data_IF_400964276557
#
_entry.id   IF_400964276557
#
_cell.length_a   1.000
_cell.length_b   1.000
_cell.length_c   1.000
_cell.angle_alpha   90.00
_cell.angle_beta   90.00
_cell.angle_gamma   90.00
#
_symmetry.space_group_name_H-M   'P 1'
#
loop_
_entity.id
_entity.type
_entity.pdbx_description
1 polymer ?
#
# COMPACT_ATOMS: atom_id res chain seq x y z
N UNK A 1 34.45 14.16 2.35
CA UNK A 1 35.16 13.42 1.47
C UNK A 1 35.02 11.87 1.12
N UNK A 2 35.78 11.29 1.74
CA UNK A 2 35.28 9.43 1.82
C UNK A 2 34.02 8.83 2.46
N UNK A 3 33.37 9.60 3.63
CA UNK A 3 32.38 9.39 4.31
C UNK A 3 31.40 9.80 3.13
N UNK A 4 31.49 10.79 2.59
CA UNK A 4 29.98 11.69 1.51
C UNK A 4 30.15 10.54 -0.17
N UNK A 5 31.33 9.93 -0.27
CA UNK A 5 31.63 9.40 -1.31
C UNK A 5 30.49 7.74 -1.03
N UNK A 6 31.07 7.32 0.01
CA UNK A 6 30.20 6.24 0.63
C UNK A 6 28.62 6.22 0.66
N UNK A 7 28.26 7.37 1.25
CA UNK A 7 27.00 7.83 1.33
C UNK A 7 25.96 8.02 0.09
N UNK A 8 26.75 8.54 -0.81
CA UNK A 8 26.06 8.67 -1.77
C UNK A 8 26.01 7.03 -2.65
N UNK A 9 26.74 6.34 -2.99
CA UNK A 9 26.87 5.03 -3.16
C UNK A 9 25.94 4.38 -2.54
N UNK A 10 25.52 4.46 -1.07
CA UNK A 10 24.42 3.88 -0.40
C UNK A 10 22.71 4.37 -1.19
N UNK A 11 22.82 5.88 -1.55
CA UNK A 11 21.89 6.84 -2.22
C UNK A 11 21.14 5.65 -3.28
N UNK A 12 22.46 5.56 -4.55
CA UNK A 12 22.46 5.34 -5.51
C UNK A 12 21.86 3.96 -5.95
N UNK A 13 22.38 3.05 -4.90
CA UNK A 13 22.10 1.58 -4.79
C UNK A 13 20.46 1.60 -4.27
N UNK A 14 20.19 2.58 -3.37
CA UNK A 14 19.14 2.50 -2.94
C UNK A 14 18.16 2.86 -3.76
N UNK A 15 18.19 4.03 -4.49
CA UNK A 15 17.02 4.62 -5.85
C UNK A 15 16.60 3.33 -6.38
N UNK A 16 17.83 2.80 -6.83
CA UNK A 16 17.19 1.74 -8.17
C UNK A 16 16.89 0.44 -7.55
N UNK A 17 17.17 -0.19 -6.13
CA UNK A 17 16.83 -1.38 -5.92
C UNK A 17 15.36 -1.21 -4.81
N UNK A 18 15.32 -0.15 -4.15
CA UNK A 18 14.16 0.07 -3.82
C UNK A 18 13.45 1.13 -4.31
N UNK A 19 13.08 2.60 -4.51
CA UNK A 19 11.94 3.14 -4.92
C UNK A 19 11.67 2.86 -6.54
N UNK A 20 12.58 3.04 -7.80
CA UNK A 20 12.85 2.78 -9.28
C UNK A 20 12.14 1.43 -9.57
N UNK A 21 12.34 0.34 -8.98
CA UNK A 21 12.20 -1.15 -9.18
C UNK A 21 10.40 -1.00 -8.56
N UNK A 22 10.37 -0.53 -7.24
CA UNK A 22 8.59 -0.69 -6.91
C UNK A 22 7.96 -0.34 -7.49
N UNK A 23 8.45 1.16 -8.07
CA UNK A 23 7.51 2.15 -8.50
C UNK A 23 7.20 1.75 -9.88
N UNK A 24 8.39 1.18 -10.73
CA UNK A 24 7.60 0.18 -12.21
C UNK A 24 7.00 -0.44 -11.97
N UNK A 25 6.96 -1.14 -11.16
CA UNK A 25 6.33 -2.78 -10.81
C UNK A 25 4.88 -2.28 -10.47
N UNK A 26 4.48 -1.17 -9.46
CA UNK A 26 3.46 -0.68 -9.36
C UNK A 26 2.83 -0.25 -9.86
N UNK A 27 3.28 -0.01 -11.25
CA UNK A 27 2.79 1.23 -12.06
C UNK A 27 1.91 0.09 -13.36
N UNK A 28 2.74 -1.22 -13.00
CA UNK A 28 1.85 -2.18 -13.90
C UNK A 28 0.91 -3.15 -13.25
N UNK A 29 0.77 -2.98 -11.78
CA UNK A 29 -0.29 -3.51 -10.87
C UNK A 29 -1.24 -3.09 -10.70
N UNK A 30 -1.30 -1.75 -10.37
CA UNK A 30 -2.21 -0.62 -9.62
C UNK A 30 -3.45 -0.93 -10.39
N UNK A 31 -4.82 0.18 -9.39
CA UNK A 31 -5.54 0.34 -10.32
C UNK A 31 -5.15 1.30 -11.91
N UNK A 32 -6.16 1.15 -12.83
CA UNK A 32 -6.02 2.38 -13.46
C UNK A 32 -7.23 3.13 -13.74
N UNK A 33 -7.46 4.06 -12.29
CA UNK A 33 -8.25 4.65 -12.02
C UNK A 33 -7.76 6.01 -11.73
N UNK A 34 -8.48 7.14 -12.02
CA UNK A 34 -7.95 8.89 -11.58
C UNK A 34 -8.04 9.09 -10.25
N UNK A 35 -6.60 9.80 -9.98
CA UNK A 35 -6.11 9.88 -8.63
C UNK A 35 -5.92 11.51 -8.45
N UNK A 36 -5.02 11.95 -9.10
CA UNK A 36 -5.35 13.65 -8.93
C UNK A 36 -4.75 14.09 -10.67
N UNK A 37 -4.58 15.02 -10.76
CA UNK A 37 -4.18 15.77 -11.95
C UNK A 37 -4.53 15.42 -13.58
N UNK A 38 -5.44 14.45 -13.36
CA UNK A 38 -5.74 14.01 -14.74
C UNK A 38 -5.24 12.60 -14.83
N UNK A 39 -4.25 12.12 -13.70
CA UNK A 39 -3.26 10.89 -13.95
C UNK A 39 -4.18 9.79 -13.13
N UNK A 40 -3.96 8.55 -13.68
CA UNK A 40 -4.52 7.50 -12.63
C UNK A 40 -3.04 6.91 -11.85
N UNK A 41 -3.67 6.30 -11.31
CA UNK A 41 -2.43 5.65 -10.25
C UNK A 41 -1.76 4.81 -10.90
N UNK A 42 -2.02 3.85 -11.68
CA UNK A 42 -0.48 3.18 -13.03
C UNK A 42 0.50 4.58 -13.51
N UNK A 43 -0.22 5.68 -14.08
CA UNK A 43 0.35 6.74 -14.71
C UNK A 43 1.46 7.32 -13.51
N UNK A 44 1.04 7.48 -12.37
CA UNK A 44 1.45 8.51 -10.86
C UNK A 44 2.73 7.44 -10.74
N UNK A 45 2.48 6.46 -10.64
CA UNK A 45 3.89 5.32 -10.30
C UNK A 45 4.86 5.17 -11.55
N UNK A 46 4.29 5.28 -12.79
CA UNK A 46 5.27 5.54 -13.55
C UNK A 46 5.89 6.56 -13.47
N UNK A 47 5.61 7.92 -13.25
CA UNK A 47 5.59 9.19 -13.04
C UNK A 47 6.99 9.31 -11.89
N UNK A 48 6.69 8.82 -10.62
CA UNK A 48 7.62 8.63 -10.00
C UNK A 48 8.54 7.30 -10.21
N UNK A 49 8.77 6.49 -10.52
CA UNK A 49 9.61 5.70 -11.22
C UNK A 49 10.94 6.48 -12.11
N UNK A 50 10.13 7.04 -12.65
CA UNK A 50 11.11 7.99 -13.79
C UNK A 50 11.73 9.54 -12.91
N UNK A 51 11.36 9.91 -12.01
CA UNK A 51 11.61 10.91 -10.84
C UNK A 51 13.01 10.43 -10.12
N UNK A 52 12.64 9.15 -10.04
CA UNK A 52 13.66 8.45 -9.22
C UNK A 52 14.75 8.13 -9.80
N UNK A 53 14.56 7.74 -11.12
CA UNK A 53 15.79 7.52 -12.35
C UNK A 53 16.38 8.68 -12.45
N UNK A 54 15.56 10.08 -12.28
CA UNK A 54 16.63 11.44 -12.27
C UNK A 54 17.46 11.53 -10.75
N UNK A 55 16.65 11.46 -9.84
CA UNK A 55 17.62 11.27 -8.31
C UNK A 55 19.12 10.08 -8.26
N UNK A 56 18.68 8.89 -9.28
CA UNK A 56 19.61 7.80 -9.40
C UNK A 56 20.98 8.71 -9.95
N UNK A 57 20.45 9.02 -11.25
CA UNK A 57 21.13 10.13 -12.07
C UNK A 57 21.99 11.22 -11.45
N UNK A 58 21.48 12.32 -11.09
CA UNK A 58 22.08 12.99 -10.20
C UNK A 58 23.29 12.83 -9.34
N UNK A 59 22.44 11.88 -8.23
CA UNK A 59 23.50 11.38 -7.61
C UNK A 59 24.88 10.86 -8.34
N UNK A 60 25.12 10.03 -9.27
CA UNK A 60 25.64 9.39 -10.05
C UNK A 60 26.39 10.57 -10.43
N UNK A 61 26.08 11.15 -10.69
CA UNK A 61 26.79 12.91 -10.93
C UNK A 61 27.38 13.54 -9.90
N UNK A 62 26.98 13.43 -8.83
CA UNK A 62 27.97 13.69 -7.74
C UNK A 62 28.68 12.91 -7.20
N UNK A 63 28.79 11.96 -7.33
CA UNK A 63 29.77 10.52 -6.95
C UNK A 63 31.10 11.24 -8.21
N UNK A 64 30.30 11.12 -9.63
CA UNK A 64 31.84 11.42 -10.24
C UNK A 64 31.88 13.16 -10.41
N UNK A 65 31.72 13.83 -9.78
CA UNK A 65 32.28 14.93 -9.36
C UNK A 65 33.56 15.15 -8.31
N UNK A 66 33.35 14.10 -7.36
CA UNK A 66 34.16 13.50 -6.42
C UNK A 66 34.31 12.36 -6.48
N UNK A 67 35.21 11.60 -7.23
CA UNK A 67 35.45 10.22 -7.33
C UNK A 67 35.94 10.18 -8.96
N UNK A 68 37.99 10.70 -9.15
CA UNK A 68 37.96 10.55 -10.74
C UNK A 68 38.10 9.57 -11.51
N UNK A 69 38.29 8.82 -10.84
CA UNK A 69 38.46 7.26 -11.59
C UNK A 69 37.07 6.67 -11.52
N UNK A 70 36.06 6.74 -11.05
CA UNK A 70 34.63 6.44 -11.47
C UNK A 70 34.45 7.27 -12.48
N UNK A 71 34.61 8.68 -12.56
CA UNK A 71 34.42 9.80 -13.43
C UNK A 71 34.98 9.18 -14.91
N UNK A 72 36.09 8.91 -14.74
CA UNK A 72 36.73 8.43 -15.92
C UNK A 72 36.03 6.70 -16.36
N UNK A 73 35.94 6.17 -15.50
CA UNK A 73 35.03 5.12 -16.14
C UNK A 73 33.55 5.64 -16.62
N UNK A 74 32.56 6.61 -16.29
CA UNK A 74 31.73 6.81 -16.58
C UNK A 74 31.41 7.65 -18.24
N UNK A 75 32.82 8.31 -18.10
CA UNK A 75 33.21 8.78 -19.80
C UNK A 75 33.54 7.65 -20.59
N UNK A 76 34.55 6.36 -20.09
CA UNK A 76 34.54 5.85 -21.00
C UNK A 76 33.43 4.67 -21.71
N UNK A 77 32.53 4.63 -20.77
CA UNK A 77 30.97 4.11 -20.86
C UNK A 77 29.91 5.30 -21.79
N UNK A 78 30.34 6.31 -21.98
CA UNK A 78 29.48 7.32 -22.85
C UNK A 78 28.31 7.68 -21.60
N UNK A 79 28.74 7.60 -20.74
CA UNK A 79 27.11 8.16 -19.28
C UNK A 79 27.24 9.17 -19.53
N UNK A 80 28.56 10.55 -19.82
CA UNK A 80 28.67 12.07 -18.83
C UNK A 80 26.83 12.68 -19.89
N UNK A 81 26.73 12.11 -20.82
CA UNK A 81 25.21 12.96 -21.64
C UNK A 81 24.12 12.40 -20.27
N UNK A 82 23.85 11.02 -19.99
CA UNK A 82 23.44 10.61 -18.86
C UNK A 82 22.81 11.41 -17.85
N UNK A 83 24.30 11.32 -17.35
CA UNK A 83 24.46 12.33 -15.89
C UNK A 83 24.50 13.89 -15.76
N UNK A 84 24.45 14.58 -17.24
CA UNK A 84 23.58 15.91 -17.15
C UNK A 84 22.88 16.04 -17.73
N UNK A 85 21.83 15.15 -18.01
CA UNK A 85 20.29 15.05 -18.62
C UNK A 85 19.67 15.82 -17.41
N UNK A 86 18.48 16.86 -17.66
CA UNK A 86 17.33 17.12 -17.07
C UNK A 86 16.45 16.31 -16.88
N UNK A 87 16.54 15.32 -17.97
CA UNK A 87 15.32 14.63 -17.05
C UNK A 87 15.80 13.27 -17.62
N UNK A 88 14.69 12.46 -16.81
CA UNK A 88 14.98 11.11 -16.69
C UNK A 88 14.10 10.20 -18.03
N UNK A 89 14.14 9.14 -18.53
CA UNK A 89 13.44 7.98 -19.64
C UNK A 89 11.85 8.21 -18.81
N UNK A 90 10.97 8.02 -19.88
CA UNK A 90 9.95 7.88 -19.66
C UNK A 90 9.80 6.26 -19.01
N UNK A 91 9.43 5.99 -18.19
CA UNK A 91 8.63 4.78 -17.69
C UNK A 91 7.23 4.35 -17.71
N UNK A 92 6.74 5.24 -18.59
CA UNK A 92 5.12 5.05 -18.73
C UNK A 92 5.12 4.32 -19.93
N UNK A 93 4.23 2.96 -20.32
CA UNK A 93 4.62 1.82 -20.87
C UNK A 93 2.71 1.60 -21.15
N UNK A 94 2.35 2.20 -20.24
CA UNK A 94 0.64 2.06 -20.28
C UNK A 94 -0.55 2.22 -21.07
N UNK A 95 -1.81 2.65 -21.05
CA UNK A 95 -2.15 1.64 -19.80
C UNK A 95 -2.38 0.23 -19.30
N UNK A 96 -2.62 -0.35 -18.77
CA UNK A 96 -2.34 -1.52 -18.66
C UNK A 96 -3.72 -2.05 -18.09
N UNK A 97 -4.67 -2.49 -18.73
CA UNK A 97 -5.85 -2.58 -18.71
C UNK A 97 -6.37 -4.21 -18.29
N UNK A 98 -7.25 -4.52 -17.18
CA UNK A 98 -7.71 -5.79 -16.46
C UNK A 98 -9.22 -5.79 -16.36
N UNK A 99 -9.84 -6.43 -16.83
CA UNK A 99 -11.20 -7.17 -16.38
C UNK A 99 -11.77 -6.31 -15.01
N UNK A 100 -13.22 -5.77 -15.43
CA UNK A 100 -13.74 -5.17 -14.22
C UNK A 100 -13.83 -6.25 -12.75
N UNK A 101 -13.85 -7.72 -13.03
CA UNK A 101 -13.65 -8.59 -11.83
C UNK A 101 -12.58 -8.40 -11.32
N UNK A 102 -11.38 -7.96 -11.86
CA UNK A 102 -9.96 -7.84 -11.28
C UNK A 102 -9.57 -6.80 -10.16
N UNK A 103 -10.85 -5.67 -10.30
CA UNK A 103 -11.23 -4.57 -9.94
C UNK A 103 -10.35 -4.65 -8.39
N UNK A 104 -10.97 -5.43 -7.45
CA UNK A 104 -11.08 -5.77 -5.99
C UNK A 104 -9.69 -6.14 -5.95
N UNK A 105 -8.80 -6.86 -6.15
CA UNK A 105 -7.57 -7.59 -6.78
C UNK A 105 -6.17 -6.61 -6.88
N UNK A 106 -6.98 -5.80 -7.22
CA UNK A 106 -5.85 -4.38 -8.60
C UNK A 106 -5.73 -3.39 -6.90
N UNK A 107 -7.61 -3.26 -6.48
CA UNK A 107 -7.32 -1.81 -5.44
C UNK A 107 -6.59 -2.49 -3.93
N UNK A 108 -6.35 -3.58 -3.41
CA UNK A 108 -5.37 -4.48 -2.42
C UNK A 108 -3.98 -3.74 -2.62
N UNK A 109 -3.69 -4.51 -4.02
CA UNK A 109 -2.24 -4.09 -4.93
C UNK A 109 -1.87 -2.38 -4.62
N UNK A 110 -2.88 -1.78 -4.75
CA UNK A 110 -2.56 -0.07 -5.18
C UNK A 110 -2.74 0.03 -3.37
N UNK A 111 -2.94 -0.37 -2.66
CA UNK A 111 -3.19 -0.22 -1.01
C UNK A 111 -1.58 -1.11 -0.66
N UNK A 112 -1.51 -2.12 -0.76
CA UNK A 112 -0.03 -2.70 -0.44
C UNK A 112 1.12 -1.38 -1.36
N UNK A 113 1.15 -1.57 -2.24
CA UNK A 113 2.25 -0.37 -3.03
C UNK A 113 2.39 1.25 -2.40
N UNK A 114 1.13 1.62 -1.85
CA UNK A 114 1.14 3.17 -1.60
C UNK A 114 1.70 3.27 0.30
N UNK A 115 1.48 1.79 1.00
CA UNK A 115 1.20 1.85 1.74
C UNK A 115 3.25 1.66 1.96
N UNK A 116 4.07 0.65 0.97
CA UNK A 116 5.30 0.29 0.91
C UNK A 116 5.99 1.69 0.35
N UNK A 117 5.25 2.59 -0.69
CA UNK A 117 5.66 3.74 -1.17
C UNK A 117 5.99 4.67 -0.23
N UNK A 118 4.87 5.41 1.08
CA UNK A 118 4.87 5.82 2.27
C UNK A 118 6.05 5.23 3.41
N UNK A 119 6.39 4.47 3.40
CA UNK A 119 7.63 3.88 4.10
C UNK A 119 9.07 3.90 3.37
N UNK A 120 9.14 3.78 2.45
CA UNK A 120 9.94 4.02 1.39
C UNK A 120 10.56 5.38 1.28
N UNK A 121 9.63 6.51 1.18
CA UNK A 121 9.58 7.66 1.22
C UNK A 121 10.02 8.30 2.58
N UNK A 122 9.93 8.28 4.03
CA UNK A 122 9.78 7.99 4.94
C UNK A 122 11.55 7.60 5.87
N UNK A 123 11.11 6.34 5.19
CA UNK A 123 12.57 6.13 5.54
C UNK A 123 14.30 6.80 4.14
N UNK A 124 13.74 7.45 2.95
CA UNK A 124 14.84 8.00 2.56
C UNK A 124 14.70 9.28 3.01
N UNK A 125 13.94 10.04 3.24
CA UNK A 125 13.87 11.38 3.50
C UNK A 125 14.84 11.69 5.26
N UNK A 126 14.50 10.70 5.88
CA UNK A 126 15.40 10.05 6.82
C UNK A 126 16.95 9.82 7.05
N UNK A 127 17.07 8.97 5.79
CA UNK A 127 18.42 8.73 5.26
C UNK A 127 19.58 10.09 4.94
N UNK A 128 18.59 10.80 3.90
CA UNK A 128 19.39 12.06 3.05
C UNK A 128 19.49 13.29 4.28
N UNK A 129 18.40 13.12 5.36
CA UNK A 129 18.45 14.14 6.19
C UNK A 129 19.75 14.08 6.91
N UNK A 130 19.89 12.64 7.53
CA UNK A 130 21.18 12.52 8.41
C UNK A 130 22.46 12.71 7.41
N UNK A 131 22.53 12.60 6.46
CA UNK A 131 23.23 12.30 5.22
C UNK A 131 23.94 13.94 5.03
N UNK A 132 22.67 14.73 5.04
CA UNK A 132 22.67 16.54 5.03
C UNK A 132 23.65 17.16 6.40
N UNK A 133 23.84 16.37 7.56
CA UNK A 133 24.05 16.85 8.78
C UNK A 133 25.17 16.61 9.01
N UNK A 134 26.17 15.11 8.27
CA UNK A 134 26.80 14.91 8.58
C UNK A 134 28.03 15.40 7.05
N UNK A 135 27.75 15.94 6.43
CA UNK A 135 27.95 16.55 5.43
C UNK A 135 28.50 17.76 5.66
N UNK A 136 29.83 18.42 4.97
CA UNK A 136 30.48 19.79 5.48
C UNK A 136 30.70 20.23 3.93
N UNK A 137 30.13 19.34 2.53
CA UNK A 137 29.95 20.46 1.34
C UNK A 137 29.58 20.95 1.54
N UNK A 138 29.10 21.93 0.51
CA UNK A 138 28.33 23.00 0.78
C UNK A 138 26.98 22.48 -0.55
N UNK A 139 27.58 22.33 -1.70
CA UNK A 139 26.77 22.00 -3.01
C UNK A 139 26.47 20.30 -2.75
N UNK A 140 27.19 19.99 -2.31
CA UNK A 140 26.28 18.24 -1.82
C UNK A 140 25.52 18.64 -1.04
N UNK A 141 25.14 19.68 0.28
CA UNK A 141 24.32 19.62 1.26
C UNK A 141 23.10 20.06 0.16
N UNK A 142 23.42 21.64 -0.43
CA UNK A 142 22.70 21.43 -2.00
C UNK A 142 21.26 20.67 -2.40
N UNK A 143 22.15 19.47 -2.95
CA UNK A 143 22.09 19.09 -3.81
C UNK A 143 20.93 17.97 -3.10
N UNK A 144 21.20 17.37 -1.64
CA UNK A 144 20.47 16.80 -0.82
C UNK A 144 19.30 17.35 -0.51
N UNK A 145 19.53 18.28 -0.10
CA UNK A 145 18.30 19.46 0.39
C UNK A 145 17.19 19.25 -1.16
N UNK A 146 17.06 19.06 -2.28
CA UNK A 146 16.63 19.38 -3.47
C UNK A 146 15.65 18.46 -3.17
N UNK A 147 16.82 17.27 -3.50
CA UNK A 147 16.12 15.80 -3.47
C UNK A 147 15.50 15.31 -1.75
N UNK A 148 15.66 16.11 -1.11
CA UNK A 148 14.25 15.66 0.03
C UNK A 148 13.30 15.95 0.45
N UNK A 149 13.08 17.57 -0.67
CA UNK A 149 12.33 18.03 -0.72
C UNK A 149 11.32 17.73 -1.66
N UNK A 150 11.81 16.98 -2.65
CA UNK A 150 11.16 16.49 -3.36
C UNK A 150 10.47 15.04 -2.70
N UNK A 151 10.79 14.46 -1.82
CA UNK A 151 11.00 13.11 -1.59
C UNK A 151 9.53 13.76 -0.35
N UNK A 152 9.03 15.02 -0.33
CA UNK A 152 8.53 15.38 1.20
C UNK A 152 7.12 15.82 0.30
N UNK A 153 7.58 16.14 -0.80
CA UNK A 153 6.31 16.21 -2.13
C UNK A 153 5.43 14.73 -2.11
N UNK A 154 6.30 14.07 -2.68
CA UNK A 154 6.27 12.31 -3.24
C UNK A 154 5.62 11.42 -2.10
N UNK A 155 5.86 11.90 -0.48
CA UNK A 155 5.05 11.52 1.00
C UNK A 155 3.86 12.00 0.53
N UNK A 156 3.54 13.35 0.69
CA UNK A 156 2.60 14.19 0.66
C UNK A 156 1.32 13.56 -0.19
N UNK A 157 1.48 13.03 -0.97
CA UNK A 157 0.79 13.00 -2.54
C UNK A 157 0.47 11.40 -2.23
N UNK A 158 1.16 10.10 -1.82
CA UNK A 158 0.64 8.81 -1.45
C UNK A 158 0.39 8.72 -0.44
N UNK A 159 0.73 9.92 1.05
CA UNK A 159 -0.36 9.67 1.79
C UNK A 159 -2.24 10.22 0.95
N UNK A 160 -2.11 11.05 0.09
CA UNK A 160 -3.45 12.18 -0.39
C UNK A 160 -3.70 10.40 -1.38
N UNK A 161 -3.06 9.54 -2.12
CA UNK A 161 -3.18 8.59 -2.48
C UNK A 161 -3.96 7.30 -1.49
N UNK A 162 -3.88 7.02 -0.47
CA UNK A 162 -3.97 6.66 0.93
C UNK A 162 -5.49 6.54 1.08
N UNK A 163 -5.84 8.03 1.46
CA UNK A 163 -6.90 8.45 1.99
C UNK A 163 -7.82 8.44 0.51
N UNK A 164 -7.39 8.98 -0.83
CA UNK A 164 -7.91 8.59 -1.60
C UNK A 164 -8.51 6.89 -2.11
N UNK A 165 -8.15 6.03 -1.80
CA UNK A 165 -8.49 4.56 -1.91
C UNK A 165 -9.89 4.29 -0.67
N UNK A 166 -9.39 5.02 0.47
CA UNK A 166 -10.10 4.54 1.67
C UNK A 166 -11.45 4.82 2.02
N UNK A 167 -11.61 6.22 1.15
CA UNK A 167 -12.73 6.70 0.68
C UNK A 167 -13.51 6.36 -0.76
N UNK A 168 -12.83 5.39 -1.21
CA UNK A 168 -13.22 4.58 -2.61
C UNK A 168 -12.61 2.95 -2.51
N UNK A 169 -13.36 2.69 -1.11
CA UNK A 169 -13.16 0.96 -1.40
C UNK A 169 -13.28 0.08 -2.29
N UNK A 170 -13.04 -1.28 -1.83
CA UNK A 170 -13.82 -1.78 -3.31
C UNK A 170 -15.14 -1.98 -2.13
N UNK A 171 -16.23 -1.89 -3.47
CA UNK A 171 -17.38 -2.36 -3.32
C UNK A 171 -17.47 -4.02 -2.75
N UNK A 172 -17.15 -4.34 -1.01
CA UNK A 172 -17.28 -5.70 -0.79
C UNK A 172 -18.63 -5.97 -1.45
N UNK A 173 -19.06 -7.15 -2.31
CA UNK A 173 -19.53 -7.51 -2.01
C UNK A 173 -19.87 -8.96 -0.52
N UNK A 174 -20.33 -7.73 -0.19
CA UNK A 174 -21.67 -8.53 0.48
C UNK A 174 -22.65 -8.57 0.20
N UNK A 175 -22.99 -9.64 -0.32
CA UNK A 175 -23.67 -10.04 -0.87
C UNK A 175 -24.80 -9.57 -1.18
N UNK A 176 -25.60 -7.80 -1.75
CA UNK A 176 -26.27 -8.18 -1.71
C UNK A 176 -27.16 -8.97 -2.68
N UNK A 177 -27.63 -10.14 -1.83
CA UNK A 177 -28.85 -10.48 -1.82
C UNK A 177 -30.19 -9.64 -2.34
N UNK A 178 -30.75 -9.52 -3.20
CA UNK A 178 -31.78 -9.05 -3.10
C UNK A 178 -32.85 -10.01 -2.14
N UNK A 179 -32.85 -10.04 -1.00
CA UNK A 179 -33.44 -10.53 -0.20
C UNK A 179 -32.38 -10.59 1.18
N UNK A 180 -31.49 -9.85 1.74
CA UNK A 180 -31.03 -10.02 2.98
C UNK A 180 -31.84 -10.72 3.82
N UNK A 181 -31.75 -11.49 4.41
CA UNK A 181 -33.11 -11.82 5.78
C UNK A 181 -32.95 -10.62 7.14
N UNK A 182 -33.84 -10.28 7.55
CA UNK A 182 -34.35 -9.24 8.70
C UNK A 182 -34.39 -10.43 9.69
N UNK A 183 -33.44 -10.45 11.06
CA UNK A 183 -33.76 -11.04 11.85
C UNK A 183 -33.97 -10.24 13.19
N UNK A 184 -35.64 -10.17 13.42
CA UNK A 184 -35.20 -9.74 15.18
C UNK A 184 -34.81 -10.97 16.15
N UNK A 185 -34.06 -10.14 17.15
CA UNK A 185 -33.90 -11.21 18.11
C UNK A 185 -34.58 -11.98 18.56
N UNK A 186 -35.88 -12.49 18.88
CA UNK A 186 -36.98 -13.33 18.75
C UNK A 186 -36.53 -14.52 17.35
N UNK A 187 -36.77 -13.71 16.22
CA UNK A 187 -36.46 -15.10 14.90
C UNK A 187 -34.93 -15.67 15.20
N UNK A 188 -33.64 -14.70 16.16
CA UNK A 188 -32.51 -14.92 15.98
C UNK A 188 -32.21 -16.49 16.80
N UNK A 189 -33.69 -16.58 18.08
CA UNK A 189 -33.13 -17.52 18.27
C UNK A 189 -33.37 -18.92 18.13
N UNK A 190 -33.99 -18.74 17.06
CA UNK A 190 -34.68 -20.26 16.59
C UNK A 190 -33.31 -21.12 15.62
N UNK A 191 -32.17 -20.13 15.41
CA UNK A 191 -31.01 -20.60 14.69
C UNK A 191 -30.17 -20.77 15.94
N UNK A 192 -30.17 -22.00 17.11
CA UNK A 192 -29.08 -21.99 18.30
C UNK A 192 -28.39 -23.73 17.99
N UNK A 193 -28.51 -23.70 16.23
CA UNK A 193 -27.38 -24.91 15.99
C UNK A 193 -28.33 -26.18 16.82
N UNK A 194 -29.26 -26.24 17.36
CA UNK A 194 -30.18 -28.05 17.68
C UNK A 194 -30.60 -27.83 17.14
N UNK A 195 -31.73 -29.57 16.60
CA UNK A 195 -32.88 -29.86 16.10
C UNK A 195 -33.01 -29.80 14.71
N UNK A 196 -31.53 -29.65 14.24
CA UNK A 196 -31.11 -29.32 12.56
C UNK A 196 -31.52 -28.16 12.19
N UNK A 197 -31.40 -27.12 13.06
CA UNK A 197 -31.94 -25.95 12.85
C UNK A 197 -30.00 -25.26 13.22
N UNK A 198 -29.40 -24.46 11.79
CA UNK A 198 -28.16 -23.77 11.61
C UNK A 198 -28.39 -23.25 12.89
N UNK A 199 -26.45 -23.15 13.20
CA UNK A 199 -26.40 -21.78 14.57
C UNK A 199 -26.05 -20.39 14.03
N UNK A 200 -26.55 -19.69 14.33
CA UNK A 200 -26.41 -18.22 13.44
C UNK A 200 -26.14 -17.49 14.86
N UNK A 201 -25.02 -16.43 14.70
CA UNK A 201 -24.74 -15.04 15.89
C UNK A 201 -24.75 -14.04 15.18
N UNK A 202 -25.79 -12.78 15.77
CA UNK A 202 -24.95 -11.39 15.61
C UNK A 202 -24.17 -10.81 16.28
N UNK A 203 -23.08 -10.11 15.51
CA UNK A 203 -22.02 -9.57 15.84
C UNK A 203 -22.22 -8.08 15.02
N UNK A 204 -21.96 -6.79 16.06
CA UNK A 204 -22.77 -5.26 15.57
C UNK A 204 -23.63 -5.38 14.09
N UNK A 205 -24.90 -6.18 14.35
CA UNK A 205 -25.95 -5.95 14.11
C UNK A 205 -25.70 -6.80 12.40
N UNK A 206 -24.87 -6.87 12.70
CA UNK A 206 -25.33 -8.19 11.41
C UNK A 206 -24.96 -9.87 11.81
N UNK A 207 -25.48 -10.76 10.96
CA UNK A 207 -26.04 -12.28 11.41
C UNK A 207 -25.27 -13.16 10.77
N UNK A 208 -24.46 -13.67 11.12
CA UNK A 208 -23.36 -15.19 10.71
C UNK A 208 -23.99 -16.52 10.73
N UNK A 209 -23.41 -16.70 9.86
CA UNK A 209 -23.57 -18.38 9.81
C UNK A 209 -22.22 -19.42 10.34
N UNK A 210 -22.81 -19.73 11.76
CA UNK A 210 -21.02 -20.38 12.25
C UNK A 210 -21.24 -21.87 12.23
N UNK A 211 -22.38 -22.70 11.88
CA UNK A 211 -22.93 -23.97 11.98
C UNK A 211 -21.91 -25.01 11.17
N UNK A 212 -20.81 -24.72 10.21
CA UNK A 212 -19.60 -25.36 10.12
C UNK A 212 -18.47 -25.24 10.80
N UNK A 213 -18.61 -23.61 11.57
CA UNK A 213 -17.43 -23.92 12.31
C UNK A 213 -17.10 -24.42 13.53
N UNK A 214 -15.71 -25.58 13.51
CA UNK A 214 -15.80 -26.12 14.11
C UNK A 214 -15.74 -25.67 16.06
N UNK A 215 -15.40 -24.63 16.24
CA UNK A 215 -15.16 -23.87 17.56
C UNK A 215 -17.00 -23.64 18.26
N UNK A 216 -18.06 -24.23 17.20
CA UNK A 216 -19.05 -23.84 17.33
C UNK A 216 -19.92 -25.13 17.37
N UNK A 217 -19.35 -26.40 17.24
CA UNK A 217 -20.42 -27.39 17.36
C UNK A 217 -20.87 -27.74 18.62
N UNK A 218 -22.30 -28.25 18.43
CA UNK A 218 -23.05 -27.82 19.11
C UNK A 218 -23.84 -26.62 19.62
N UNK A 219 -23.52 -25.63 18.49
CA UNK A 219 -24.37 -24.71 18.57
C UNK A 219 -23.73 -23.77 20.00
N UNK A 220 -22.77 -23.84 20.72
CA UNK A 220 -22.32 -23.10 21.38
C UNK A 220 -20.86 -22.98 21.47
N UNK A 221 -19.83 -21.65 21.81
CA UNK A 221 -18.66 -21.48 21.86
C UNK A 221 -18.37 -20.88 23.17
N UNK A 222 -17.74 -21.06 24.00
CA UNK A 222 -16.96 -20.75 25.48
C UNK A 222 -18.03 -20.35 26.19
N UNK A 223 -19.12 -20.99 26.36
CA UNK A 223 -20.14 -19.96 27.48
C UNK A 223 -21.51 -19.32 26.63
N UNK A 224 -20.95 -19.14 25.09
CA UNK A 224 -21.87 -17.91 24.30
C UNK A 224 -22.81 -19.39 23.24
N UNK A 225 -23.76 -18.81 23.29
CA UNK A 225 -24.88 -19.61 22.31
C UNK A 225 -25.08 -19.09 21.12
N UNK A 226 -25.69 -19.55 19.89
CA UNK A 226 -25.90 -19.27 18.76
C UNK A 226 -27.66 -19.09 19.09
N UNK A 227 -27.68 -18.24 18.03
CA UNK A 227 -29.03 -17.80 18.29
C UNK A 227 -29.00 -16.36 19.09
N UNK A 228 -28.28 -15.65 19.60
CA UNK A 228 -28.29 -14.56 20.46
C UNK A 228 -27.27 -13.12 19.49
N UNK A 229 -27.18 -12.30 20.15
CA UNK A 229 -26.13 -11.12 19.52
C UNK A 229 -25.32 -11.81 21.04
N UNK A 230 -24.14 -11.72 19.95
CA UNK A 230 -22.71 -12.40 21.29
C UNK A 230 -21.69 -10.54 20.58
N UNK A 231 -22.09 -9.50 20.17
CA UNK A 231 -21.55 -8.26 19.71
C UNK A 231 -20.36 -7.68 21.18
N UNK A 232 -20.95 -7.72 22.44
CA UNK A 232 -20.79 -6.91 23.44
C UNK A 232 -18.93 -8.33 24.00
N UNK A 233 -19.42 -9.59 24.08
CA UNK A 233 -18.68 -10.42 24.35
C UNK A 233 -17.52 -10.63 23.12
N UNK A 234 -18.13 -10.71 21.66
CA UNK A 234 -17.02 -10.63 20.75
C UNK A 234 -15.77 -9.77 21.09
N UNK A 235 -16.29 -8.24 21.34
CA UNK A 235 -15.54 -7.33 20.86
C UNK A 235 -14.31 -7.39 22.47
N UNK A 236 -14.95 -7.81 23.50
CA UNK A 236 -14.10 -8.13 24.71
C UNK A 236 -13.25 -9.23 24.18
N UNK A 237 -13.31 -10.50 23.61
CA UNK A 237 -12.47 -11.50 23.61
C UNK A 237 -11.71 -11.28 21.81
N UNK A 238 -12.40 -10.26 21.32
CA UNK A 238 -11.22 -10.03 20.01
C UNK A 238 -11.42 -8.59 19.59
N UNK A 239 -10.59 -7.75 20.19
CA UNK A 239 -10.88 -6.21 19.83
C UNK A 239 -10.17 -5.57 18.71
N UNK A 240 -9.24 -6.79 18.34
CA UNK A 240 -7.96 -6.14 16.96
C UNK A 240 -8.27 -7.36 15.96
N UNK A 241 -9.41 -8.40 16.32
CA UNK A 241 -9.43 -9.43 14.81
C UNK A 241 -11.05 -9.37 14.21
N UNK A 242 -11.09 -8.37 13.42
CA UNK A 242 -12.29 -8.37 12.62
C UNK A 242 -12.57 -9.62 11.60
N UNK A 243 -10.88 -9.77 11.24
CA UNK A 243 -10.87 -10.80 10.49
C UNK A 243 -11.49 -12.46 10.52
N UNK A 244 -11.93 -12.83 11.78
CA UNK A 244 -12.59 -13.79 12.11
C UNK A 244 -13.55 -14.15 11.56
N UNK A 245 -14.52 -12.66 11.22
CA UNK A 245 -15.66 -12.49 10.46
C UNK A 245 -15.83 -12.50 9.10
N UNK A 246 -14.88 -12.26 8.72
CA UNK A 246 -14.60 -12.34 7.30
C UNK A 246 -14.34 -13.80 6.72
N UNK A 247 -13.89 -14.57 7.18
CA UNK A 247 -14.50 -16.16 7.15
C UNK A 247 -15.82 -16.71 7.54
N UNK A 248 -16.98 -16.12 7.69
CA UNK A 248 -18.38 -16.77 8.19
C UNK A 248 -19.25 -16.24 6.77
N UNK A 249 -20.06 -16.91 6.33
CA UNK A 249 -21.08 -16.54 5.70
C UNK A 249 -21.96 -15.36 6.31
N UNK A 250 -22.29 -14.48 5.57
CA UNK A 250 -23.26 -13.56 6.43
C UNK A 250 -24.34 -13.83 5.71
N UNK A 251 -25.59 -13.88 6.78
CA UNK A 251 -27.00 -14.60 6.15
C UNK A 251 -27.93 -13.46 6.54
N UNK A 252 -27.62 -12.38 7.13
CA UNK A 252 -28.43 -11.30 7.26
C UNK A 252 -28.03 -10.33 8.06
N UNK A 253 -29.39 -9.44 8.52
CA UNK A 253 -28.79 -8.28 9.75
C UNK A 253 -29.61 -8.31 10.77
N UNK A 254 -29.62 -7.88 12.11
CA UNK A 254 -30.07 -7.77 12.88
C UNK A 254 -31.15 -6.38 13.06
N UNK A 255 -32.37 -6.74 13.10
CA UNK A 255 -33.13 -4.94 13.16
C UNK A 255 -34.36 -5.49 14.30
#
# INVERSE_FOLDING_TARGET
MQKDLENLRNAVARELLRAVTLYLKASQEVLNEPFTDGMTYQEYFAHEASDEMLHYLQELNLIAQRDPIQQEAFADHNLQAFLTSATAPSFWFGPYYYPSSEREIRWHKTYDYVVESIVTEMETINLYESYIQETKDKDLKIALTEIVNHEKGDLADFNQMLFSLLSNPPVVQTQQSNGQMQFTLAQLTQYNGTNGMPAYIAVSGKVYDVTRVPAWQGGSHYGLMAGRDVTAQFMNCHPAQGMILNGLPLVGVLV
#
